data_IF_261286010547
#
_entry.id   IF_261286010547
#
_cell.length_a   1.000
_cell.length_b   1.000
_cell.length_c   1.000
_cell.angle_alpha   90.00
_cell.angle_beta   90.00
_cell.angle_gamma   90.00
#
_symmetry.space_group_name_H-M   'P 1'
#
loop_
_entity.id
_entity.type
_entity.pdbx_description
1 polymer ?
#
# COMPACT_ATOMS: atom_id res chain seq x y z
N UNK A 1 -5.59 15.84 -6.83
CA UNK A 1 -6.66 16.10 -6.86
C UNK A 1 -7.42 15.14 -6.13
N UNK A 2 -8.77 15.38 -5.28
CA UNK A 2 -9.34 14.42 -4.77
C UNK A 2 -10.83 14.70 -4.72
N UNK A 3 -11.09 13.78 -5.52
CA UNK A 3 -13.04 13.61 -5.93
C UNK A 3 -13.98 12.66 -5.08
N UNK A 4 -14.68 13.10 -4.69
CA UNK A 4 -15.88 12.07 -3.78
C UNK A 4 -17.14 12.36 -4.98
N UNK A 5 -17.42 11.09 -5.82
CA UNK A 5 -18.49 10.69 -6.21
C UNK A 5 -19.64 10.20 -5.10
N UNK A 6 -21.07 9.85 -5.95
CA UNK A 6 -22.21 9.88 -5.15
C UNK A 6 -22.17 8.12 -5.12
N UNK A 7 -20.97 6.94 -6.23
CA UNK A 7 -20.90 5.80 -6.22
C UNK A 7 -20.36 5.70 -5.13
N UNK A 8 -19.94 6.19 -3.65
CA UNK A 8 -19.25 6.38 -2.87
C UNK A 8 -17.46 5.68 -2.86
N UNK A 9 -17.24 6.50 -4.37
CA UNK A 9 -15.61 6.30 -4.31
C UNK A 9 -14.79 7.95 -4.55
N UNK A 10 -13.80 7.70 -3.73
CA UNK A 10 -12.98 8.72 -3.16
C UNK A 10 -11.97 8.48 -4.09
N UNK A 11 -11.36 9.30 -5.97
CA UNK A 11 -10.56 9.33 -6.58
C UNK A 11 -9.31 10.47 -6.12
N UNK A 12 -8.15 9.79 -6.11
CA UNK A 12 -6.83 10.87 -5.42
C UNK A 12 -6.01 10.45 -6.99
N UNK A 13 -6.03 11.94 -7.44
CA UNK A 13 -4.98 11.97 -8.56
C UNK A 13 -3.66 12.84 -8.52
N UNK A 14 -2.55 12.71 -8.24
CA UNK A 14 -1.58 13.26 -8.14
C UNK A 14 -0.99 13.35 -9.41
N UNK A 15 -0.55 14.79 -10.12
CA UNK A 15 0.05 15.36 -11.03
C UNK A 15 1.29 16.34 -10.81
N UNK A 16 2.04 15.97 -11.61
CA UNK A 16 3.23 17.17 -11.31
C UNK A 16 3.90 17.32 -12.88
N UNK A 17 4.82 18.80 -13.22
CA UNK A 17 5.61 18.73 -14.16
C UNK A 17 6.70 19.15 -13.51
N UNK A 18 7.62 19.20 -14.74
CA UNK A 18 8.88 19.88 -13.99
C UNK A 18 9.81 20.56 -15.34
N UNK A 19 11.00 21.57 -15.12
CA UNK A 19 11.64 21.66 -16.06
C UNK A 19 12.77 21.11 -15.92
N UNK A 20 13.38 19.97 -15.59
CA UNK A 20 14.63 18.94 -15.55
C UNK A 20 14.00 17.75 -14.99
N UNK A 21 15.16 16.71 -15.42
CA UNK A 21 14.69 15.24 -14.84
C UNK A 21 14.86 15.35 -13.47
N UNK A 22 13.78 14.47 -13.00
CA UNK A 22 13.68 14.68 -11.51
C UNK A 22 12.83 13.34 -11.24
N UNK A 23 13.02 12.51 -9.94
CA UNK A 23 12.69 11.65 -9.57
C UNK A 23 11.23 11.90 -8.73
N UNK A 24 9.89 11.75 -8.85
CA UNK A 24 9.33 11.65 -8.40
C UNK A 24 8.03 10.49 -7.84
N UNK A 25 7.44 10.37 -6.72
CA UNK A 25 7.09 8.96 -5.85
C UNK A 25 5.78 9.96 -4.89
N UNK A 26 4.69 10.28 -5.50
CA UNK A 26 3.77 10.47 -4.80
C UNK A 26 3.08 9.57 -4.12
N UNK A 27 2.23 9.52 -2.71
CA UNK A 27 1.42 8.60 -2.22
C UNK A 27 0.49 9.48 -1.43
N UNK A 28 -0.63 8.97 -1.33
CA UNK A 28 -1.47 9.21 -0.33
C UNK A 28 -1.77 8.29 1.27
N UNK A 29 -0.97 9.17 2.30
CA UNK A 29 -0.97 8.71 3.78
C UNK A 29 -1.97 8.51 4.64
N UNK A 30 -3.19 8.14 3.98
CA UNK A 30 -4.59 8.04 5.20
C UNK A 30 -4.40 6.69 5.92
N UNK A 31 -4.76 7.25 7.13
CA UNK A 31 -5.02 6.30 7.88
C UNK A 31 -6.43 5.81 7.76
N UNK A 32 -6.88 4.46 7.79
CA UNK A 32 -8.13 3.82 7.47
C UNK A 32 -8.45 3.02 8.98
N UNK A 33 -9.41 3.46 9.09
CA UNK A 33 -9.95 2.12 10.47
C UNK A 33 -11.52 2.22 9.88
N UNK A 34 -12.12 1.58 9.13
CA UNK A 34 -13.69 1.09 8.92
C UNK A 34 -14.30 0.88 10.12
N UNK A 35 -13.96 -0.10 11.45
CA UNK A 35 -14.88 0.00 12.43
C UNK A 35 -15.13 1.55 13.08
N UNK A 36 -14.05 2.44 13.13
CA UNK A 36 -13.97 3.74 13.54
C UNK A 36 -14.07 3.64 15.60
N UNK A 37 -14.13 4.32 15.79
CA UNK A 37 -13.80 4.87 17.55
C UNK A 37 -12.47 4.65 18.21
N UNK A 38 -11.28 4.34 17.61
CA UNK A 38 -10.15 4.15 17.50
C UNK A 38 -9.82 2.66 17.99
N UNK A 39 -10.94 2.16 17.93
CA UNK A 39 -10.31 -0.02 18.34
C UNK A 39 -9.90 -0.35 17.03
N UNK A 40 -8.80 -1.40 17.83
CA UNK A 40 -7.69 -2.18 16.88
C UNK A 40 -8.32 -2.37 15.61
N UNK A 41 -7.34 -2.78 14.89
CA UNK A 41 -7.72 -2.88 13.24
C UNK A 41 -7.11 -4.52 13.16
N UNK A 42 -7.17 -4.99 14.20
CA UNK A 42 -6.62 -6.47 14.20
C UNK A 42 -7.97 -7.60 13.62
N UNK A 43 -8.60 -7.25 13.47
CA UNK A 43 -10.03 -7.79 13.57
C UNK A 43 -10.53 -7.91 11.81
N UNK A 44 -9.52 -6.17 11.43
CA UNK A 44 -10.28 -6.06 9.76
C UNK A 44 -9.66 -7.45 9.12
N UNK A 45 -9.99 -7.65 7.96
CA UNK A 45 -9.71 -8.92 7.12
C UNK A 45 -9.15 -7.84 6.02
N UNK A 46 -7.87 -8.14 5.33
CA UNK A 46 -7.11 -7.47 4.40
C UNK A 46 -7.00 -9.05 3.35
N UNK A 47 -7.10 -8.66 2.07
CA UNK A 47 -6.40 -8.99 1.02
C UNK A 47 -5.75 -7.74 0.09
N UNK A 48 -4.57 -8.58 -0.63
CA UNK A 48 -3.38 -7.44 -1.54
C UNK A 48 -3.14 -8.29 -2.90
N UNK A 49 -3.66 -8.49 -3.81
CA UNK A 49 -3.28 -8.88 -4.73
C UNK A 49 -1.73 -8.75 -5.59
N UNK A 50 -1.15 -9.29 -4.30
CA UNK A 50 0.43 -9.56 -4.72
C UNK A 50 0.89 -10.46 -4.15
N UNK A 51 1.60 -11.19 -4.61
CA UNK A 51 2.66 -12.68 -3.57
C UNK A 51 3.78 -12.44 -3.28
N UNK A 52 4.30 -11.34 -3.52
CA UNK A 52 5.75 -10.59 -3.30
C UNK A 52 5.71 -9.32 -3.17
N UNK A 53 6.89 -9.42 -1.83
CA UNK A 53 6.89 -7.86 -1.08
C UNK A 53 8.80 -7.57 -1.70
N UNK A 54 8.77 -6.53 -1.46
CA UNK A 54 10.08 -5.74 -1.52
C UNK A 54 10.93 -6.55 -0.01
N UNK A 55 11.92 -7.10 -0.29
CA UNK A 55 12.81 -7.41 1.14
C UNK A 55 13.60 -6.02 1.91
N UNK A 56 13.55 -6.23 3.07
CA UNK A 56 13.82 -4.73 3.20
C UNK A 56 15.15 -5.07 4.98
N UNK A 57 16.35 -3.94 4.41
CA UNK A 57 17.03 -3.69 6.09
C UNK A 57 16.45 -3.15 6.71
N UNK A 58 16.94 -3.45 8.27
CA UNK A 58 16.82 -3.08 9.82
C UNK A 58 16.66 -1.39 9.21
N UNK A 59 17.01 -0.54 8.45
CA UNK A 59 16.63 0.62 8.29
C UNK A 59 15.36 0.50 7.50
N UNK A 60 14.89 0.34 6.86
CA UNK A 60 13.98 -0.27 5.84
C UNK A 60 14.14 0.98 4.59
N UNK A 61 15.35 0.17 4.25
CA UNK A 61 15.63 0.24 2.80
C UNK A 61 15.46 -1.12 2.37
N UNK A 62 15.08 -1.19 0.78
CA UNK A 62 14.97 -2.15 0.14
C UNK A 62 16.12 -2.61 -0.20
N UNK A 63 16.34 -4.15 -0.34
CA UNK A 63 17.76 -4.53 -0.88
C UNK A 63 17.47 -5.07 -2.05
N UNK A 64 16.99 -4.56 -3.06
CA UNK A 64 16.56 -5.00 -4.06
C UNK A 64 15.59 -6.37 -4.78
N UNK A 65 15.98 -7.57 -3.61
CA UNK A 65 15.60 -8.63 -3.45
C UNK A 65 13.88 -8.58 -3.69
N UNK A 66 12.81 -9.40 -4.19
CA UNK A 66 11.99 -9.40 -4.13
C UNK A 66 11.64 -10.74 -3.54
N UNK A 67 10.74 -11.23 -2.28
CA UNK A 67 10.45 -11.78 -2.00
C UNK A 67 8.78 -12.11 -1.83
N UNK A 68 8.64 -13.88 -1.97
CA UNK A 68 7.69 -14.10 -2.02
C UNK A 68 7.23 -14.62 -0.53
N UNK A 69 6.19 -13.89 -0.48
CA UNK A 69 4.83 -14.20 0.67
C UNK A 69 4.63 -15.42 1.43
N UNK A 70 4.06 -16.42 -0.04
CA UNK A 70 3.27 -17.66 0.30
C UNK A 70 4.20 -18.42 1.59
N UNK A 71 3.47 -18.93 3.24
CA UNK A 71 4.15 -19.13 3.88
C UNK A 71 4.80 -18.44 4.76
N UNK A 72 4.25 -17.41 4.63
CA UNK A 72 5.47 -15.92 5.50
C UNK A 72 4.25 -15.03 5.98
N UNK A 73 4.49 -14.66 7.21
CA UNK A 73 3.74 -13.72 7.74
C UNK A 73 2.89 -12.72 6.76
N UNK A 74 3.38 -12.27 5.54
CA UNK A 74 2.91 -11.07 4.88
C UNK A 74 2.22 -11.42 3.60
N UNK A 75 1.97 -13.19 3.33
CA UNK A 75 0.78 -13.98 2.78
C UNK A 75 -0.54 -13.10 2.86
N UNK A 76 -1.20 -12.46 2.30
CA UNK A 76 -2.37 -11.58 2.23
C UNK A 76 -3.16 -11.79 0.64
N UNK A 77 -2.40 -13.01 0.26
CA UNK A 77 -3.80 -13.39 -1.03
C UNK A 77 -4.61 -14.29 -0.95
N UNK A 78 -5.09 -14.42 0.13
CA UNK A 78 -6.36 -14.55 0.31
C UNK A 78 -7.09 -13.52 1.58
N UNK A 79 -7.73 -13.50 1.65
CA UNK A 79 -8.99 -12.32 2.79
C UNK A 79 -8.67 -13.34 4.01
N UNK A 80 -7.62 -12.42 4.78
CA UNK A 80 -7.33 -13.00 6.35
C UNK A 80 -7.40 -11.86 7.64
N UNK A 81 -7.64 -12.02 8.68
CA UNK A 81 -7.76 -11.00 9.66
C UNK A 81 -5.81 -10.43 9.58
N UNK A 82 -5.58 -9.49 9.71
CA UNK A 82 -4.83 -8.21 10.05
C UNK A 82 -4.03 -8.57 11.13
N UNK A 83 -5.07 -8.86 12.27
CA UNK A 83 -3.91 -9.42 13.32
C UNK A 83 -3.42 -10.98 13.51
N UNK A 84 -3.70 -12.01 12.30
CA UNK A 84 -3.27 -13.18 12.40
C UNK A 84 -1.69 -13.52 12.41
N UNK A 85 -0.80 -12.63 11.50
CA UNK A 85 0.68 -12.73 11.96
C UNK A 85 1.24 -11.13 11.88
N UNK A 86 0.01 -10.59 12.55
CA UNK A 86 0.98 -9.17 12.94
C UNK A 86 1.77 -9.01 14.09
N UNK A 87 1.83 -10.44 15.16
CA UNK A 87 3.00 -10.06 15.92
C UNK A 87 3.39 -11.43 16.13
N UNK A 88 3.84 -12.01 14.39
CA UNK A 88 4.77 -13.38 14.42
C UNK A 88 6.12 -12.81 14.71
N UNK A 89 6.93 -13.94 15.07
CA UNK A 89 8.53 -14.03 15.38
C UNK A 89 9.03 -14.10 14.01
N UNK A 90 9.21 -12.62 13.34
CA UNK A 90 9.97 -12.57 12.26
C UNK A 90 10.73 -10.64 12.23
N UNK A 91 11.48 -11.08 11.76
CA UNK A 91 12.60 -9.81 11.82
C UNK A 91 12.05 -8.65 11.52
N UNK A 92 11.68 -8.57 10.14
CA UNK A 92 11.27 -7.58 9.43
C UNK A 92 9.62 -7.05 10.38
N UNK A 93 8.85 -7.56 11.18
CA UNK A 93 7.47 -7.63 11.59
C UNK A 93 8.39 -6.43 13.00
N UNK A 94 9.22 -7.02 14.01
CA UNK A 94 9.68 -7.30 15.01
C UNK A 94 11.00 -5.46 14.62
N UNK A 95 11.27 -5.28 13.58
CA UNK A 95 11.77 -3.59 13.14
C UNK A 95 10.81 -2.56 13.13
N UNK A 96 9.53 -3.12 12.09
CA UNK A 96 8.57 -2.10 12.22
C UNK A 96 7.76 -2.45 13.67
N UNK A 97 7.47 -3.18 14.19
CA UNK A 97 6.81 -3.01 15.05
C UNK A 97 5.03 -3.21 14.14
N UNK A 98 4.61 -4.23 13.51
CA UNK A 98 3.79 -4.40 12.81
C UNK A 98 4.12 -4.27 11.28
N UNK A 99 3.29 -4.52 10.60
CA UNK A 99 3.55 -4.29 9.09
C UNK A 99 4.00 -2.74 8.67
N UNK A 100 4.91 -3.01 7.92
CA UNK A 100 5.64 -1.42 6.94
C UNK A 100 6.42 -2.32 6.01
N UNK A 101 5.32 -2.52 4.75
CA UNK A 101 5.96 -3.35 3.33
C UNK A 101 5.64 -3.37 2.61
N UNK A 102 6.48 -2.82 1.45
CA UNK A 102 6.02 -2.40 0.07
C UNK A 102 5.66 -4.03 -0.63
N UNK A 103 4.11 -4.09 -1.13
CA UNK A 103 3.87 -5.29 -1.85
C UNK A 103 3.76 -4.88 -3.70
N UNK A 104 4.21 -6.02 -4.39
CA UNK A 104 4.81 -5.76 -5.84
C UNK A 104 3.42 -5.93 -6.68
N UNK A 105 2.74 -4.97 -7.07
CA UNK A 105 1.74 -5.26 -7.85
C UNK A 105 2.07 -5.77 -9.62
N UNK A 106 2.72 -5.15 -10.12
CA UNK A 106 3.45 -5.19 -11.20
C UNK A 106 4.86 -4.65 -11.15
N UNK A 107 5.64 -5.71 -11.95
CA UNK A 107 7.33 -5.10 -12.53
C UNK A 107 7.55 -4.02 -13.43
N UNK A 108 6.38 -3.90 -13.94
CA UNK A 108 6.71 -3.09 -15.88
C UNK A 108 5.00 -1.91 -15.39
N UNK A 109 5.72 -0.81 -15.79
CA UNK A 109 4.45 0.65 -15.86
C UNK A 109 3.67 -0.17 -16.63
N UNK A 110 2.30 0.06 -16.19
CA UNK A 110 1.78 0.34 -17.36
C UNK A 110 -0.08 1.51 -16.74
N UNK A 111 -0.57 1.89 -18.13
CA UNK A 111 -1.84 2.70 -17.84
C UNK A 111 -2.94 1.76 -17.09
N UNK A 112 -2.63 0.40 -16.99
CA UNK A 112 -3.85 -0.05 -16.22
C UNK A 112 -4.26 -0.16 -14.73
N UNK A 113 -5.41 0.40 -14.20
CA UNK A 113 -5.71 0.11 -13.31
C UNK A 113 -6.12 -1.09 -12.85
N UNK A 114 -5.34 -1.59 -11.45
CA UNK A 114 -5.45 -2.78 -11.00
C UNK A 114 -5.94 -3.00 -9.74
N UNK A 115 -6.84 -3.90 -8.86
CA UNK A 115 -7.04 -4.03 -7.57
C UNK A 115 -5.78 -4.50 -6.73
N UNK A 116 -5.53 -3.32 -6.39
CA UNK A 116 -3.93 -3.48 -5.52
C UNK A 116 -4.44 -4.28 -3.51
N UNK A 117 -5.55 -4.02 -3.60
CA UNK A 117 -6.07 -4.40 -2.22
C UNK A 117 -7.71 -4.27 -1.65
N UNK A 118 -7.50 -4.87 -0.80
CA UNK A 118 -9.41 -4.87 -0.24
C UNK A 118 -9.15 -5.21 1.32
N UNK A 119 -10.14 -3.86 2.12
CA UNK A 119 -9.87 -4.19 3.22
C UNK A 119 -11.54 -4.28 3.92
N UNK A 120 -12.16 -5.20 4.63
CA UNK A 120 -13.29 -5.44 5.26
C UNK A 120 -13.27 -5.66 6.73
N UNK A 121 -14.62 -4.77 7.12
CA UNK A 121 -14.17 -4.67 8.67
C UNK A 121 -15.61 -5.57 9.43
N UNK A 122 -15.31 -6.97 10.03
CA UNK A 122 -16.45 -7.46 10.09
C UNK A 122 -18.25 -7.85 10.90
N UNK A 123 -17.69 -6.48 11.58
CA UNK A 123 -18.71 -6.05 12.48
C UNK A 123 -19.88 -4.88 12.09
N UNK A 124 -19.18 -3.95 11.11
CA UNK A 124 -20.18 -2.63 10.40
C UNK A 124 -20.24 -3.22 9.01
N UNK A 125 -19.71 -4.45 8.65
CA UNK A 125 -19.85 -4.94 7.30
C UNK A 125 -19.48 -3.92 6.25
N UNK A 126 -18.40 -2.84 6.56
CA UNK A 126 -17.72 -2.13 5.83
C UNK A 126 -16.58 -2.74 5.07
N UNK A 127 -16.92 -2.56 3.91
CA UNK A 127 -15.39 -2.45 2.95
C UNK A 127 -15.02 -1.79 2.37
N UNK A 128 -13.83 -1.55 1.80
CA UNK A 128 -12.87 -0.59 1.31
C UNK A 128 -12.01 -2.17 -0.20
N UNK A 129 -12.38 -1.15 -0.89
CA UNK A 129 -11.00 -1.43 -2.44
C UNK A 129 -10.26 -0.36 -2.97
N UNK A 130 -9.30 -1.22 -3.09
CA UNK A 130 -8.46 -0.15 -3.73
C UNK A 130 -7.74 -0.05 -4.44
N UNK A 131 -7.56 0.57 -5.51
CA UNK A 131 -7.37 0.47 -7.40
C UNK A 131 -6.08 1.67 -7.43
N UNK A 132 -5.25 1.47 -8.50
CA UNK A 132 -4.11 2.15 -8.17
C UNK A 132 -3.78 1.83 -9.92
N UNK A 133 -3.19 2.53 -11.26
CA UNK A 133 -1.83 2.69 -11.95
C UNK A 133 -0.71 2.68 -11.80
N UNK A 134 -0.37 2.28 -10.02
CA UNK A 134 0.83 2.56 -9.72
C UNK A 134 1.46 0.67 -9.34
N UNK A 135 2.93 1.22 -9.23
CA UNK A 135 3.29 -0.64 -9.68
C UNK A 135 3.25 -1.50 -8.19
N UNK A 136 3.13 -0.25 -6.95
CA UNK A 136 2.90 -1.17 -5.65
C UNK A 136 1.97 -0.50 -4.11
N UNK A 137 2.07 -1.21 -3.31
CA UNK A 137 1.06 -0.88 -2.28
C UNK A 137 2.18 -1.11 -0.89
N UNK A 138 2.16 0.08 -0.23
CA UNK A 138 2.86 -0.15 0.83
C UNK A 138 1.52 -0.07 1.94
N UNK A 139 1.72 -0.96 2.64
CA UNK A 139 0.99 -1.75 3.72
C UNK A 139 1.94 -1.78 5.07
N UNK A 140 1.01 -0.36 5.86
CA UNK A 140 1.39 -0.09 7.15
C UNK A 140 0.30 -0.19 8.14
N UNK A 141 1.00 -0.72 9.37
CA UNK A 141 -0.33 -0.59 10.24
C UNK A 141 -0.36 -0.09 11.81
N UNK A 142 0.31 1.16 11.64
CA UNK A 142 0.30 2.38 12.60
C UNK A 142 1.46 1.94 13.72
N UNK A 143 2.57 0.85 13.51
CA UNK A 143 3.07 0.52 14.66
C UNK A 143 4.14 1.76 15.07
N UNK A 144 3.60 2.65 14.79
CA UNK A 144 5.00 3.65 15.14
C UNK A 144 4.09 4.93 15.70
N UNK A 145 3.08 4.67 15.55
CA UNK A 145 1.93 5.65 16.18
C UNK A 145 1.39 5.75 17.93
N UNK A 146 1.02 6.62 18.13
CA UNK A 146 0.71 6.85 19.52
C UNK A 146 -0.25 5.86 20.18
N UNK A 147 -1.09 5.51 19.26
CA UNK A 147 -2.01 4.47 19.56
C UNK A 147 -1.48 3.11 18.75
N UNK A 148 -0.60 2.22 18.62
CA UNK A 148 -0.09 1.58 17.76
C UNK A 148 -1.46 0.67 17.22
N UNK A 149 -1.34 -0.13 16.02
CA UNK A 149 -2.32 -1.14 15.45
C UNK A 149 -4.16 -0.31 15.55
N UNK A 150 -4.00 0.85 15.42
CA UNK A 150 -5.50 1.54 15.37
C UNK A 150 -5.68 2.05 13.91
N UNK A 151 -4.71 1.69 13.45
CA UNK A 151 -4.92 2.49 11.67
C UNK A 151 -4.08 1.57 10.54
N UNK A 152 -4.98 1.40 9.38
CA UNK A 152 -3.88 0.78 8.59
C UNK A 152 -3.79 1.79 7.51
N UNK A 153 -2.81 2.26 6.90
CA UNK A 153 -2.53 2.77 5.62
C UNK A 153 -2.32 1.63 4.36
N UNK A 154 -2.86 2.10 3.36
CA UNK A 154 -2.90 1.03 2.32
C UNK A 154 -2.11 2.63 1.11
N UNK A 155 -0.60 2.41 0.75
CA UNK A 155 0.11 3.39 0.36
C UNK A 155 0.04 3.29 -1.21
N UNK A 156 -0.19 3.81 -2.13
CA UNK A 156 0.04 3.23 -3.74
C UNK A 156 1.16 4.20 -4.19
N UNK A 157 1.92 3.48 -4.57
CA UNK A 157 3.32 4.11 -5.19
C UNK A 157 4.26 3.48 -6.01
N UNK A 158 5.52 4.07 -6.64
CA UNK A 158 6.44 3.27 -6.82
C UNK A 158 7.25 2.99 -5.94
N UNK A 159 7.99 1.72 -6.52
CA UNK A 159 8.94 1.26 -5.27
C UNK A 159 9.66 1.87 -4.40
N UNK A 160 9.75 2.10 -2.96
CA UNK A 160 10.75 2.51 -2.39
C UNK A 160 12.52 2.49 -2.65
N UNK A 161 12.70 3.68 -3.21
CA UNK A 161 14.81 3.51 -3.34
C UNK A 161 14.84 3.24 -5.21
N UNK A 162 13.53 3.20 -5.46
CA UNK A 162 13.55 2.84 -6.64
C UNK A 162 14.69 3.23 -7.46
N UNK A 163 15.51 5.05 -7.58
CA UNK A 163 16.57 5.14 -8.13
C UNK A 163 18.32 4.82 -7.79
N UNK A 164 18.22 4.07 -7.14
CA UNK A 164 19.17 2.98 -6.41
C UNK A 164 19.27 1.24 -6.88
N UNK A 165 17.90 1.09 -7.95
CA UNK A 165 17.99 -0.36 -8.69
C UNK A 165 17.23 -0.10 -9.91
N UNK A 166 17.89 -0.49 -11.01
CA UNK A 166 18.14 -0.27 -12.10
C UNK A 166 16.70 -1.21 -12.39
N UNK A 167 16.30 -2.37 -12.19
CA UNK A 167 15.24 -3.10 -12.39
C UNK A 167 13.75 -3.68 -11.63
N UNK A 168 14.22 -1.67 -11.03
CA UNK A 168 12.69 -1.58 -10.54
C UNK A 168 12.02 -0.22 -11.72
N UNK A 169 10.31 -0.53 -11.48
CA UNK A 169 9.69 0.35 -12.49
C UNK A 169 10.25 2.12 -12.08
N UNK A 170 10.92 2.29 -12.84
CA UNK A 170 11.39 3.98 -12.69
C UNK A 170 10.16 5.23 -12.41
N UNK A 171 10.70 5.88 -11.96
CA UNK A 171 10.13 7.43 -11.18
C UNK A 171 10.57 8.60 -11.57
N UNK A 172 11.46 8.28 -12.59
CA UNK A 172 11.92 9.30 -13.30
C UNK A 172 11.13 10.22 -14.29
N UNK A 173 11.05 11.55 -13.92
CA UNK A 173 9.97 12.42 -14.50
C UNK A 173 10.73 13.53 -15.94
N UNK A 174 10.65 13.66 -16.96
CA UNK A 174 11.28 14.37 -17.91
C UNK A 174 10.64 15.45 -18.16
N UNK A 175 11.09 16.74 -18.15
CA UNK A 175 10.05 17.85 -18.98
C UNK A 175 8.91 17.80 -19.90
N UNK A 176 9.09 16.69 -21.04
CA UNK A 176 8.21 16.28 -21.80
C UNK A 176 7.04 15.35 -21.67
N UNK A 177 7.03 15.00 -20.32
CA UNK A 177 5.94 14.23 -19.69
C UNK A 177 5.52 14.39 -18.34
N UNK A 178 4.56 14.62 -18.25
CA UNK A 178 4.11 14.89 -16.53
C UNK A 178 4.49 13.72 -15.91
N UNK A 179 4.18 13.58 -14.79
CA UNK A 179 3.85 12.72 -13.47
C UNK A 179 2.07 12.50 -13.35
N UNK A 180 1.37 11.32 -14.15
CA UNK A 180 -0.16 10.96 -13.59
C UNK A 180 -0.15 10.23 -13.10
N UNK A 181 -0.38 9.88 -11.97
CA UNK A 181 -1.21 8.60 -11.37
C UNK A 181 -2.12 8.69 -10.27
N UNK A 182 -3.56 7.48 -10.64
CA UNK A 182 -4.55 7.83 -9.98
C UNK A 182 -4.89 6.53 -8.90
N UNK A 183 -5.37 6.87 -7.82
CA UNK A 183 -5.71 5.98 -6.75
C UNK A 183 -7.17 5.81 -6.74
N UNK A 184 -8.12 4.94 -6.48
CA UNK A 184 -9.16 4.65 -6.37
C UNK A 184 -9.52 4.20 -5.07
N UNK A 185 -10.46 4.82 -4.01
CA UNK A 185 -10.62 3.96 -3.19
C UNK A 185 -12.26 3.69 -2.70
N UNK A 186 -13.01 2.47 -3.23
CA UNK A 186 -14.35 2.55 -3.09
C UNK A 186 -15.07 1.97 -1.96
N UNK A 187 -15.96 2.32 -1.33
CA UNK A 187 -16.49 2.21 -0.24
C UNK A 187 -18.13 1.47 -0.29
N UNK A 188 -18.35 0.17 0.81
CA UNK A 188 -19.77 -0.40 0.72
C UNK A 188 -19.50 -0.98 1.59
N UNK A 189 -21.01 -1.40 2.10
CA UNK A 189 -21.27 -2.19 3.30
C UNK A 189 -21.89 -3.55 2.45
N UNK A 190 -21.09 -4.36 3.72
CA UNK A 190 -21.95 -5.88 2.91
C UNK A 190 -22.28 -6.13 4.15
#
# INVERSE_FOLDING_TARGET
>A
DYRFNEDNELSVRHYAETDCATYINMTNHAYFNLRGNGKKITEHRLHISSDRILDTTSAFIPTGRKMKVKNTPFDFTSLKPVGADLYADHEQLLWNKGYNHCYILKDKMSEEMLEAASLYEPVTGRKMTVMTDLPAVLLYTAGYYDRPDTAICLETQFYPDTPSHSDFPSCLVLPEKAYEHCTLFSFQVQ
#
